data_IF_078071718268
#
_entry.id   IF_078071718268
#
_cell.length_a   1.000
_cell.length_b   1.000
_cell.length_c   1.000
_cell.angle_alpha   90.00
_cell.angle_beta   90.00
_cell.angle_gamma   90.00
#
_symmetry.space_group_name_H-M   'P 1'
#
loop_
_entity.id
_entity.type
_entity.pdbx_description
1 polymer ?
#
# COMPACT_ATOMS: atom_id res chain seq x y z
N UNK A 1 -18.49 20.44 2.27
CA UNK A 1 -16.85 20.95 1.81
C UNK A 1 -16.15 19.70 2.22
N UNK A 2 -16.02 18.82 2.58
CA UNK A 2 -15.73 17.84 3.66
C UNK A 2 -13.90 17.77 2.83
N UNK A 3 -13.38 18.52 3.17
CA UNK A 3 -11.40 18.42 3.12
C UNK A 3 -11.37 16.99 4.32
N UNK A 4 -10.37 16.56 3.70
CA UNK A 4 -9.49 15.05 4.18
C UNK A 4 -10.56 13.80 4.15
N UNK A 5 -10.69 13.09 3.52
CA UNK A 5 -10.50 11.63 3.26
C UNK A 5 -9.49 11.24 4.19
N UNK A 6 -9.44 10.96 5.30
CA UNK A 6 -8.75 10.46 5.91
C UNK A 6 -9.45 8.77 6.16
N UNK A 7 -9.21 7.90 6.08
CA UNK A 7 -9.30 6.63 6.13
C UNK A 7 -8.88 6.41 7.39
N UNK A 8 -9.89 6.56 8.72
CA UNK A 8 -9.89 6.66 9.89
C UNK A 8 -10.08 4.71 10.42
N UNK A 9 -10.53 4.36 10.79
CA UNK A 9 -10.55 3.06 11.32
C UNK A 9 -11.77 2.81 11.62
N UNK A 10 -12.31 3.83 11.75
CA UNK A 10 -13.86 4.36 12.01
C UNK A 10 -14.86 3.81 10.82
N UNK A 11 -14.25 4.69 9.49
CA UNK A 11 -14.46 4.56 7.98
C UNK A 11 -14.82 3.02 7.96
N UNK A 12 -13.65 2.06 8.08
CA UNK A 12 -13.26 1.08 7.02
C UNK A 12 -14.66 -0.23 8.56
N UNK A 13 -14.13 -0.02 9.56
CA UNK A 13 -15.15 -0.72 10.22
C UNK A 13 -16.87 -0.48 9.81
N UNK A 14 -17.27 0.97 9.62
CA UNK A 14 -18.72 1.28 9.12
C UNK A 14 -19.10 0.86 7.80
N UNK A 15 -17.63 0.56 7.01
CA UNK A 15 -18.14 0.30 5.29
C UNK A 15 -18.54 -0.88 5.50
N UNK A 16 -17.58 -1.83 5.84
CA UNK A 16 -17.69 -3.29 6.38
C UNK A 16 -19.58 -4.11 6.58
N UNK A 17 -19.83 -3.36 7.59
CA UNK A 17 -21.10 -3.87 7.75
C UNK A 17 -22.18 -3.56 6.81
N UNK A 18 -22.06 -2.91 5.94
CA UNK A 18 -22.46 -1.96 4.60
C UNK A 18 -22.81 -3.55 2.69
N UNK A 19 -20.95 -3.42 3.07
CA UNK A 19 -20.33 -4.07 1.82
C UNK A 19 -19.51 -5.58 2.25
N UNK A 20 -20.63 -6.54 2.26
CA UNK A 20 -19.73 -8.05 2.53
C UNK A 20 -19.43 -8.76 1.72
N UNK A 21 -18.86 -7.85 0.60
CA UNK A 21 -18.52 -8.45 -0.82
C UNK A 21 -16.99 -8.28 -0.26
N UNK A 22 -15.74 -9.41 -0.60
CA UNK A 22 -14.52 -9.16 -0.47
C UNK A 22 -14.01 -7.81 -1.00
N UNK A 23 -13.54 -7.06 -1.00
CA UNK A 23 -12.51 -5.96 -1.41
C UNK A 23 -11.41 -7.05 -2.63
N UNK A 24 -11.45 -6.37 -3.61
CA UNK A 24 -10.32 -6.79 -4.28
C UNK A 24 -9.69 -5.93 -4.90
N UNK A 25 -10.13 -4.22 -4.78
CA UNK A 25 -9.61 -3.32 -5.49
C UNK A 25 -9.48 -2.23 -4.51
N UNK A 26 -8.59 -1.35 -4.19
CA UNK A 26 -8.71 -0.36 -3.08
C UNK A 26 -7.52 0.65 -3.97
N UNK A 27 -8.25 1.98 -3.93
CA UNK A 27 -7.48 2.93 -4.11
C UNK A 27 -8.09 4.22 -3.32
N UNK A 28 -6.56 5.07 -2.51
CA UNK A 28 -6.54 5.23 -1.44
C UNK A 28 -5.19 6.61 -1.77
N UNK A 29 -5.01 7.30 -3.83
CA UNK A 29 -4.72 8.08 -3.39
C UNK A 29 -5.03 9.55 -2.90
N UNK A 30 -3.56 9.93 -2.78
CA UNK A 30 -4.55 11.76 -2.12
C UNK A 30 -4.52 11.41 -0.85
N UNK A 31 -4.94 10.34 0.13
CA UNK A 31 -5.07 10.05 1.27
C UNK A 31 -3.72 10.49 2.05
N UNK A 32 -3.70 11.48 2.79
CA UNK A 32 -2.32 11.46 3.51
C UNK A 32 -2.24 10.42 4.36
N UNK A 33 -0.92 9.64 4.13
CA UNK A 33 -0.66 9.02 5.56
C UNK A 33 0.22 9.72 6.89
N UNK A 34 -0.53 9.16 7.99
CA UNK A 34 0.31 9.75 9.32
C UNK A 34 1.45 8.74 9.20
N UNK A 35 3.04 9.97 10.02
CA UNK A 35 4.49 9.64 9.91
C UNK A 35 5.21 9.03 8.71
N UNK A 36 4.45 9.25 7.51
CA UNK A 36 4.79 8.12 6.03
C UNK A 36 4.29 6.65 6.32
N UNK A 37 3.90 6.46 6.95
CA UNK A 37 3.27 4.73 7.52
C UNK A 37 1.71 4.57 7.04
N UNK A 38 1.57 3.37 6.42
CA UNK A 38 0.32 2.95 6.10
C UNK A 38 -0.82 2.68 7.28
N UNK A 39 -1.79 3.53 7.40
CA UNK A 39 -2.40 3.01 8.28
C UNK A 39 -4.23 2.34 7.83
N UNK A 40 -4.62 1.66 8.48
CA UNK A 40 -6.35 1.02 8.11
C UNK A 40 -6.04 -0.53 7.02
N UNK A 41 -5.24 -0.34 6.64
CA UNK A 41 -4.84 -1.42 5.97
C UNK A 41 -4.37 -3.03 6.78
N UNK A 42 -5.22 -3.65 6.42
CA UNK A 42 -4.85 -5.00 7.82
C UNK A 42 -4.90 -6.62 6.67
N UNK A 43 -4.26 -7.35 7.34
CA UNK A 43 -4.97 -8.74 7.26
C UNK A 43 -5.95 -9.45 6.62
N UNK A 44 -6.98 -8.56 7.02
CA UNK A 44 -8.37 -8.90 6.75
C UNK A 44 -8.25 -9.21 4.94
N UNK A 45 -7.58 -7.96 4.43
CA UNK A 45 -8.09 -7.89 3.26
C UNK A 45 -7.25 -9.03 2.26
N UNK A 46 -7.38 -10.11 2.07
CA UNK A 46 -6.93 -11.59 1.93
C UNK A 46 -7.56 -11.34 0.43
N UNK A 47 -8.06 -10.67 -0.01
CA UNK A 47 -8.18 -10.80 -1.54
C UNK A 47 -7.99 -9.51 -2.32
N UNK A 48 -7.64 -8.81 -1.75
CA UNK A 48 -7.18 -7.75 -2.99
C UNK A 48 -6.32 -7.70 -3.54
N UNK A 49 -6.51 -7.57 -4.47
CA UNK A 49 -5.42 -8.28 -5.82
C UNK A 49 -4.92 -6.63 -6.49
N UNK A 50 -5.86 -5.21 -6.04
CA UNK A 50 -5.36 -4.24 -6.67
C UNK A 50 -5.14 -2.79 -5.50
N UNK A 51 -3.97 -2.52 -5.05
CA UNK A 51 -3.70 -1.42 -4.33
C UNK A 51 -3.25 -0.20 -5.11
N UNK A 52 -3.57 0.83 -4.74
CA UNK A 52 -3.14 2.52 -4.92
C UNK A 52 -3.11 3.40 -3.69
N UNK A 53 -1.80 3.53 -3.86
CA UNK A 53 -1.19 4.53 -2.81
C UNK A 53 -0.82 5.77 -3.27
N UNK A 54 -0.96 5.90 -4.32
CA UNK A 54 -0.46 7.51 -5.16
C UNK A 54 -0.73 8.86 -4.31
N UNK A 55 0.75 8.76 -4.05
CA UNK A 55 0.97 10.73 -3.99
C UNK A 55 0.48 10.73 -2.07
N UNK A 56 0.48 9.95 -1.25
CA UNK A 56 0.11 9.83 0.33
C UNK A 56 1.07 10.25 1.10
N UNK A 57 2.32 10.68 0.63
CA UNK A 57 3.37 10.95 1.44
C UNK A 57 4.41 9.64 2.54
N UNK A 58 4.19 8.40 1.69
CA UNK A 58 4.92 7.36 2.25
C UNK A 58 6.43 7.38 2.25
N UNK A 59 7.24 7.24 3.49
CA UNK A 59 8.40 7.20 3.55
C UNK A 59 8.83 5.90 3.51
N UNK A 60 8.10 4.81 4.00
CA UNK A 60 7.81 3.21 4.15
C UNK A 60 7.00 2.44 3.48
N UNK A 61 6.97 0.95 3.38
CA UNK A 61 6.22 0.09 3.09
C UNK A 61 6.34 -1.09 4.10
N UNK A 62 7.10 -0.99 5.14
CA UNK A 62 7.62 -1.93 6.01
C UNK A 62 6.29 -2.45 6.86
N UNK A 63 5.19 -1.91 6.96
CA UNK A 63 3.97 -1.78 7.58
C UNK A 63 3.18 -3.08 6.76
N UNK A 64 3.45 -2.91 5.76
CA UNK A 64 1.99 -3.82 4.78
C UNK A 64 1.73 -4.81 5.85
N UNK A 65 0.66 -5.21 5.69
CA UNK A 65 0.28 -6.62 5.88
C UNK A 65 0.36 -7.55 4.95
N UNK A 66 0.27 -8.95 5.15
CA UNK A 66 0.32 -9.88 4.60
C UNK A 66 -0.90 -9.47 3.14
N UNK A 67 -0.53 -9.61 2.16
CA UNK A 67 -1.52 -9.57 1.62
C UNK A 67 -1.36 -10.71 -0.29
N UNK A 68 -2.17 -12.12 0.24
CA UNK A 68 -1.60 -13.25 -0.31
C UNK A 68 -2.08 -12.91 -1.92
N UNK A 69 -3.03 -12.36 -1.99
CA UNK A 69 -3.83 -12.02 -3.71
C UNK A 69 -3.36 -10.72 -4.28
N UNK A 70 -2.51 -10.00 -3.55
CA UNK A 70 -2.33 -9.10 -4.28
C UNK A 70 -0.90 -8.86 -5.79
N UNK A 71 -1.72 -8.60 -6.98
CA UNK A 71 -1.19 -8.66 -7.87
C UNK A 71 -0.75 -7.10 -8.62
N UNK A 72 -0.82 -5.83 -8.27
CA UNK A 72 -0.79 -4.70 -8.35
C UNK A 72 0.03 -3.62 -7.63
N UNK A 73 0.77 -2.94 -7.06
CA UNK A 73 0.99 -2.07 -6.13
C UNK A 73 1.37 -0.65 -6.76
N UNK A 74 0.36 0.41 -7.00
CA UNK A 74 0.79 1.78 -7.13
C UNK A 74 1.05 2.47 -5.88
N UNK A 75 2.53 2.79 -6.08
CA UNK A 75 3.41 3.79 -4.92
C UNK A 75 3.88 5.36 -5.44
N UNK A 76 3.39 5.75 -6.69
CA UNK A 76 4.07 6.78 -7.62
C UNK A 76 3.79 7.99 -6.61
N UNK A 77 4.87 9.10 -6.44
CA UNK A 77 4.60 10.08 -5.89
C UNK A 77 4.90 10.40 -4.39
N UNK A 78 5.36 9.16 -4.00
CA UNK A 78 5.70 9.20 -2.25
C UNK A 78 6.97 9.76 -2.14
N UNK A 79 7.61 8.96 -0.88
CA UNK A 79 9.03 10.06 -0.06
C UNK A 79 9.82 8.31 0.06
N UNK A 80 9.27 7.30 0.24
CA UNK A 80 9.88 6.22 0.26
C UNK A 80 11.33 6.20 -0.83
N UNK A 81 12.44 5.70 0.46
CA UNK A 81 14.05 5.59 0.24
C UNK A 81 14.22 4.12 0.64
N UNK A 82 13.35 3.14 1.19
CA UNK A 82 14.39 2.43 1.18
C UNK A 82 13.39 0.96 1.72
N UNK A 83 13.70 -0.22 2.42
CA UNK A 83 12.48 -1.11 3.13
C UNK A 83 11.50 -1.72 2.70
N UNK A 84 12.37 -2.45 0.95
CA UNK A 84 11.34 -2.65 -0.20
C UNK A 84 11.64 -4.80 0.21
N UNK A 85 12.51 -4.88 1.49
CA UNK A 85 12.77 -6.31 1.58
C UNK A 85 11.99 -7.00 1.81
N UNK A 86 10.76 -6.59 2.87
CA UNK A 86 9.54 -7.26 2.92
C UNK A 86 8.09 -7.34 1.93
N UNK A 87 8.35 -6.66 0.85
CA UNK A 87 7.12 -6.86 -0.08
C UNK A 87 7.24 -8.11 -1.28
N UNK A 88 8.86 -9.01 -1.04
CA UNK A 88 8.85 -10.05 -1.35
C UNK A 88 8.48 -10.88 -0.24
N UNK A 89 7.86 -11.10 0.80
CA UNK A 89 7.60 -12.23 1.82
C UNK A 89 5.89 -11.94 1.88
N UNK A 90 5.09 -10.65 1.48
CA UNK A 90 4.12 -9.69 2.62
C UNK A 90 3.43 -9.90 0.79
N UNK A 91 3.93 -9.86 -0.18
CA UNK A 91 2.88 -9.65 -1.90
C UNK A 91 3.43 -10.50 -2.11
N UNK A 92 3.41 -12.23 -2.10
CA UNK A 92 3.88 -13.23 -2.75
C UNK A 92 3.87 -13.50 -4.27
N UNK A 93 2.67 -12.73 -4.67
CA UNK A 93 1.88 -12.75 -5.91
C UNK A 93 1.87 -11.51 -6.75
N UNK A 94 3.21 -10.49 -6.03
CA UNK A 94 2.71 -9.45 -7.10
C UNK A 94 3.83 -9.80 -8.44
N UNK A 95 3.50 -8.83 -9.49
CA UNK A 95 3.80 -8.67 -10.79
C UNK A 95 3.58 -7.57 -10.88
N UNK A 96 3.15 -6.35 -10.29
CA UNK A 96 3.36 -5.05 -10.76
C UNK A 96 3.33 -4.21 -10.09
N UNK A 97 4.53 -3.29 -9.80
CA UNK A 97 5.22 -2.32 -8.67
C UNK A 97 5.75 -1.04 -9.56
N UNK A 98 4.58 -0.36 -9.04
CA UNK A 98 5.07 1.00 -9.38
C UNK A 98 5.61 2.28 -8.40
N UNK A 99 7.21 2.51 -8.10
CA UNK A 99 7.86 3.31 -7.86
C UNK A 99 8.32 4.56 -8.22
N UNK A 100 7.54 4.59 -8.95
CA UNK A 100 7.74 6.47 -9.60
C UNK A 100 7.79 7.78 -8.71
N UNK A 101 8.75 8.76 -9.15
CA UNK A 101 8.57 9.49 -7.99
C UNK A 101 8.94 9.77 -6.97
N UNK A 102 9.70 8.37 -6.29
CA UNK A 102 10.30 8.06 -4.80
C UNK A 102 11.69 8.67 -4.46
N UNK A 103 12.04 8.40 -3.56
CA UNK A 103 13.25 8.88 -3.03
C UNK A 103 14.16 8.21 -2.85
N UNK A 104 14.46 6.71 -4.06
CA UNK A 104 15.26 6.11 -4.30
C UNK A 104 16.87 6.40 -5.06
N UNK A 105 17.66 6.70 -3.71
CA UNK A 105 18.73 7.41 -4.39
C UNK A 105 19.69 6.29 -5.09
N UNK A 106 20.22 5.02 -4.80
CA UNK A 106 20.99 3.55 -5.00
C UNK A 106 19.97 2.85 -5.82
N UNK A 107 20.73 2.08 -6.56
CA UNK A 107 19.80 0.58 -7.03
C UNK A 107 20.39 -0.41 -6.36
N UNK A 108 20.77 -0.72 -5.26
CA UNK A 108 20.98 -1.55 -4.45
C UNK A 108 19.46 -1.67 -3.63
N UNK A 109 18.90 -0.68 -3.10
CA UNK A 109 17.30 -0.06 -2.67
C UNK A 109 16.63 -1.15 -3.09
N UNK A 110 16.71 -1.40 -4.81
CA UNK A 110 15.74 -2.65 -5.53
C UNK A 110 16.56 -3.94 -5.75
N UNK A 111 17.51 -4.33 -5.12
CA UNK A 111 18.21 -5.48 -4.82
C UNK A 111 16.95 -6.88 -4.38
N UNK A 112 16.55 -6.14 -2.84
CA UNK A 112 15.51 -7.24 -2.60
C UNK A 112 14.36 -7.18 -3.24
N UNK A 113 14.36 -6.58 -4.66
CA UNK A 113 12.77 -6.93 -5.80
C UNK A 113 13.80 -8.28 -6.34
N UNK A 114 14.80 -8.49 -6.91
CA UNK A 114 15.57 -9.18 -7.92
C UNK A 114 15.90 -10.80 -7.05
N UNK A 115 15.92 -10.69 -6.04
CA UNK A 115 15.96 -11.61 -5.41
C UNK A 115 14.98 -12.62 -5.00
N UNK A 116 13.64 -12.99 -5.88
CA UNK A 116 12.63 -13.87 -5.44
C UNK A 116 11.91 -14.31 -7.15
#
# INVERSE_FOLDING_TARGET
FFQTQQFSLQIWTTLRSFFPLPVRELVLDNCKSNDGKIEGLTAEFVNLEFLSLINVGLISVSNLPKLPKLKKLELSDNRICGGLDMLAEKLPNLTHLNLSGNKLKDISTLEPLVSN
#
